data_IF_526257702273
#
_entry.id   IF_526257702273
#
_cell.length_a   1.000
_cell.length_b   1.000
_cell.length_c   1.000
_cell.angle_alpha   90.00
_cell.angle_beta   90.00
_cell.angle_gamma   90.00
#
_symmetry.space_group_name_H-M   'P 1'
#
loop_
_entity.id
_entity.type
_entity.pdbx_description
1 polymer ?
#
# COMPACT_ATOMS: atom_id res chain seq x y z
N UNK A 1 2.81 44.87 -66.91
CA UNK A 1 3.76 43.76 -66.66
C UNK A 1 5.02 43.69 -65.66
N UNK A 2 5.53 43.40 -65.53
CA UNK A 2 5.11 42.25 -64.78
C UNK A 2 4.35 42.82 -63.03
N UNK A 3 4.00 42.03 -62.32
CA UNK A 3 4.74 40.72 -61.39
C UNK A 3 3.79 39.98 -60.37
N UNK A 4 3.35 39.16 -59.86
CA UNK A 4 2.44 38.77 -59.04
C UNK A 4 3.45 38.76 -57.61
N UNK A 5 2.91 38.69 -56.40
CA UNK A 5 3.51 38.49 -55.10
C UNK A 5 2.64 38.03 -54.57
N UNK A 6 3.17 36.69 -54.25
CA UNK A 6 2.78 35.00 -53.45
C UNK A 6 2.13 34.99 -52.08
N UNK A 7 1.15 34.96 -52.00
CA UNK A 7 0.21 34.26 -50.66
C UNK A 7 1.08 33.73 -49.65
N UNK A 8 1.42 33.86 -48.23
CA UNK A 8 1.72 32.29 -47.84
C UNK A 8 1.37 33.11 -45.85
N UNK A 9 0.29 32.36 -45.77
CA UNK A 9 -0.04 32.40 -44.20
C UNK A 9 0.30 31.40 -43.55
N UNK A 10 1.25 31.24 -42.48
CA UNK A 10 2.14 30.87 -41.53
C UNK A 10 1.30 30.37 -40.54
N UNK A 11 0.72 28.92 -39.87
CA UNK A 11 -0.11 28.51 -38.70
C UNK A 11 0.69 28.23 -38.06
N UNK A 12 1.53 29.09 -36.93
CA UNK A 12 2.15 28.56 -35.55
C UNK A 12 1.32 27.81 -34.77
N UNK A 13 1.61 25.85 -35.32
CA UNK A 13 1.08 24.92 -34.49
C UNK A 13 2.02 24.98 -33.30
N UNK A 14 1.39 25.10 -32.02
CA UNK A 14 1.87 25.24 -30.51
C UNK A 14 1.81 23.04 -30.65
N UNK A 15 2.76 22.38 -30.43
CA UNK A 15 2.72 21.64 -30.07
C UNK A 15 2.67 21.09 -28.59
N UNK A 16 1.42 20.34 -28.40
CA UNK A 16 1.73 19.92 -26.61
C UNK A 16 2.55 18.43 -26.54
N UNK A 17 3.43 18.66 -25.69
CA UNK A 17 4.05 17.38 -25.24
C UNK A 17 3.55 17.12 -23.86
N UNK A 18 2.82 16.22 -24.34
CA UNK A 18 1.85 15.05 -22.99
C UNK A 18 3.02 14.02 -22.42
N UNK A 19 3.88 14.33 -21.41
CA UNK A 19 4.52 14.06 -20.72
C UNK A 19 4.08 13.04 -20.27
N UNK A 20 3.81 11.48 -20.66
CA UNK A 20 3.17 10.58 -20.01
C UNK A 20 4.17 9.88 -18.33
N UNK A 21 3.96 10.32 -17.14
CA UNK A 21 4.69 9.79 -16.55
C UNK A 21 4.40 8.46 -16.03
N UNK A 22 5.07 7.30 -16.27
CA UNK A 22 5.02 6.09 -16.34
C UNK A 22 5.40 5.83 -14.72
N UNK A 23 4.93 5.42 -13.71
CA UNK A 23 4.92 4.83 -12.40
C UNK A 23 5.44 4.05 -12.76
N UNK A 24 6.79 3.81 -12.93
CA UNK A 24 7.92 2.70 -12.46
C UNK A 24 7.69 2.07 -10.94
N UNK A 25 6.88 1.12 -10.82
CA UNK A 25 7.24 0.86 -9.31
C UNK A 25 8.53 0.32 -8.96
N UNK A 26 8.99 0.52 -7.25
CA UNK A 26 10.40 0.64 -7.42
C UNK A 26 10.54 -0.87 -7.15
N UNK A 27 12.01 -1.58 -7.50
CA UNK A 27 12.40 -2.47 -7.12
C UNK A 27 12.43 -3.04 -5.76
N UNK A 28 11.70 -4.19 -5.83
CA UNK A 28 11.19 -5.10 -4.38
C UNK A 28 9.91 -3.97 -3.64
N UNK A 29 8.93 -3.56 -4.70
CA UNK A 29 7.31 -3.37 -4.29
C UNK A 29 7.13 -4.64 -3.60
N UNK A 30 5.68 -4.37 -2.99
CA UNK A 30 4.69 -5.78 -2.71
C UNK A 30 3.69 -5.10 -2.09
N UNK A 31 2.37 -5.86 -3.01
CA UNK A 31 0.72 -5.49 -2.13
C UNK A 31 1.04 -6.14 -0.99
N UNK A 32 0.49 -5.57 0.13
CA UNK A 32 0.07 -6.60 1.35
C UNK A 32 -1.96 -6.14 1.44
N UNK A 33 -2.11 -6.92 1.26
CA UNK A 33 -3.65 -7.25 1.49
C UNK A 33 -4.23 -7.79 3.33
N UNK A 34 -5.35 -7.70 3.53
CA UNK A 34 -5.29 -8.70 5.42
C UNK A 34 -6.82 -8.48 5.57
N UNK A 35 -7.33 -9.20 6.97
CA UNK A 35 -8.57 -8.99 6.99
C UNK A 35 -7.96 -9.00 8.64
N UNK A 36 -8.50 -8.18 9.64
CA UNK A 36 -8.19 -8.27 11.25
C UNK A 36 -10.08 -8.13 11.90
N UNK A 37 -9.67 -8.51 13.20
CA UNK A 37 -10.53 -8.75 13.84
C UNK A 37 -11.63 -10.09 13.90
N UNK A 38 -12.33 -10.58 14.84
CA UNK A 38 -12.60 -11.75 15.62
C UNK A 38 -13.86 -12.21 13.99
N UNK A 39 -14.24 -11.20 13.59
CA UNK A 39 -14.82 -11.93 12.46
C UNK A 39 -14.80 -11.40 10.99
N UNK A 40 -13.00 -10.88 11.18
CA UNK A 40 -12.50 -10.48 9.94
C UNK A 40 -13.14 -8.82 9.65
N UNK A 41 -13.79 -8.43 10.64
CA UNK A 41 -14.72 -7.20 10.41
C UNK A 41 -13.56 -5.92 10.05
N UNK A 42 -12.31 -6.14 9.82
CA UNK A 42 -11.74 -4.59 9.13
C UNK A 42 -10.90 -5.27 7.85
N UNK A 43 -10.84 -4.73 6.92
CA UNK A 43 -10.33 -5.15 5.88
C UNK A 43 -8.30 -3.93 5.50
N UNK A 44 -7.59 -4.78 5.30
CA UNK A 44 -6.33 -4.32 5.28
C UNK A 44 -5.75 -4.06 4.00
N UNK A 45 -4.91 -3.18 3.25
CA UNK A 45 -4.62 -2.66 2.45
C UNK A 45 -3.66 -1.73 2.32
N UNK A 46 -2.78 -2.15 1.76
CA UNK A 46 -1.13 -1.54 1.50
C UNK A 46 -0.41 -1.71 0.14
N UNK A 47 0.76 -0.36 0.24
CA UNK A 47 1.81 -1.01 -0.98
C UNK A 47 2.94 -0.64 -0.42
N UNK A 48 3.72 -1.83 -0.09
CA UNK A 48 5.27 -1.56 1.17
C UNK A 48 6.41 -1.86 -0.45
N UNK A 49 7.25 -0.80 0.18
CA UNK A 49 8.69 -0.87 -0.54
C UNK A 49 10.01 -1.70 0.44
N UNK A 50 10.40 -2.49 -0.34
CA UNK A 50 11.88 -2.93 0.24
C UNK A 50 12.67 -2.15 0.51
N UNK A 51 13.55 -1.82 2.00
CA UNK A 51 13.81 -1.34 3.02
C UNK A 51 15.00 -1.26 3.15
N UNK A 52 16.01 -1.18 1.87
CA UNK A 52 17.63 -0.75 1.85
C UNK A 52 17.90 -2.27 1.48
N UNK A 53 19.38 -2.17 1.79
CA UNK A 53 19.99 -3.80 1.02
C UNK A 53 20.11 -4.85 1.55
N UNK A 54 19.75 -4.70 2.51
CA UNK A 54 19.82 -5.60 4.17
C UNK A 54 19.31 -6.93 3.93
N UNK A 55 20.24 -7.61 4.27
CA UNK A 55 19.94 -9.90 3.60
C UNK A 55 18.68 -10.00 4.59
N UNK A 56 17.86 -9.22 5.14
CA UNK A 56 16.71 -9.71 5.82
C UNK A 56 15.32 -8.84 5.04
N UNK A 57 15.25 -9.41 4.20
CA UNK A 57 13.39 -9.14 3.63
C UNK A 57 12.78 -8.69 3.97
N UNK A 58 12.77 -6.82 3.77
CA UNK A 58 11.82 -5.66 4.72
C UNK A 58 11.40 -4.64 3.74
N UNK A 59 10.07 -4.34 4.40
CA UNK A 59 9.31 -3.77 3.36
C UNK A 59 8.46 -2.55 4.46
N UNK A 60 8.48 -1.81 3.98
CA UNK A 60 7.83 -0.47 4.73
C UNK A 60 7.03 0.52 3.89
N UNK A 61 5.74 1.12 4.40
CA UNK A 61 4.98 1.93 3.55
C UNK A 61 3.53 2.33 4.00
N UNK A 62 2.52 2.95 3.83
CA UNK A 62 1.20 3.07 4.36
C UNK A 62 0.43 1.97 4.27
N UNK A 63 -0.24 1.67 5.31
CA UNK A 63 -1.06 1.05 5.08
C UNK A 63 -2.77 2.02 5.40
N UNK A 64 -4.06 1.21 4.95
CA UNK A 64 -5.41 1.75 5.20
C UNK A 64 -5.70 0.67 5.80
N UNK A 65 -6.22 0.67 6.68
CA UNK A 65 -7.58 -0.47 7.29
C UNK A 65 -9.03 0.45 7.17
N UNK A 66 -10.42 -0.68 6.88
CA UNK A 66 -11.30 0.14 6.91
C UNK A 66 -12.53 -0.97 7.49
N UNK A 67 -13.75 -0.74 8.19
CA UNK A 67 -14.73 -1.06 8.79
C UNK A 67 -15.45 -1.82 8.05
N UNK A 68 -16.10 -3.34 7.60
CA UNK A 68 -16.89 -3.68 6.67
C UNK A 68 -17.68 -4.06 7.67
N UNK A 69 -17.66 -4.48 8.49
CA UNK A 69 -18.34 -5.57 9.68
C UNK A 69 -20.00 -4.31 9.87
N UNK A 70 -19.82 -3.05 9.83
CA UNK A 70 -20.78 -1.99 10.55
C UNK A 70 -21.00 -1.47 9.29
N UNK A 71 -22.15 -0.82 8.93
CA UNK A 71 -23.14 0.25 8.15
C UNK A 71 -23.02 1.83 8.89
N UNK A 72 -22.97 2.31 9.18
CA UNK A 72 -22.44 3.44 9.50
C UNK A 72 -23.10 4.75 8.35
N UNK A 73 -24.52 5.85 8.75
CA UNK A 73 -24.80 6.90 7.87
C UNK A 73 -23.75 7.42 6.89
N UNK A 74 -22.39 8.21 8.11
CA UNK A 74 -21.08 8.76 6.84
C UNK A 74 -20.70 7.95 6.43
N UNK A 75 -20.44 6.35 6.03
CA UNK A 75 -19.56 5.66 5.63
C UNK A 75 -19.02 5.25 6.46
N UNK A 76 -18.41 3.62 6.14
CA UNK A 76 -17.58 2.88 7.08
C UNK A 76 -16.50 3.54 7.88
N UNK A 77 -15.77 3.35 8.68
CA UNK A 77 -14.62 3.88 10.16
C UNK A 77 -13.47 3.28 8.78
N UNK A 78 -12.73 4.18 8.41
CA UNK A 78 -11.15 4.09 8.13
C UNK A 78 -9.88 4.66 9.09
N UNK A 79 -9.02 4.09 8.87
CA UNK A 79 -7.96 4.20 9.33
C UNK A 79 -6.70 4.21 8.93
N UNK A 80 -5.80 5.40 9.15
CA UNK A 80 -4.64 5.26 8.41
C UNK A 80 -3.27 5.04 9.59
N UNK A 81 -2.20 4.60 8.38
CA UNK A 81 -1.64 3.90 9.05
C UNK A 81 0.26 4.02 8.36
N UNK A 82 1.01 3.32 8.89
CA UNK A 82 2.65 2.71 8.30
C UNK A 82 2.77 1.14 8.83
N UNK A 83 3.11 0.57 7.93
CA UNK A 83 3.84 -0.76 8.53
C UNK A 83 5.62 -0.75 8.14
N UNK A 84 6.19 -1.55 9.26
CA UNK A 84 7.02 -2.01 8.84
C UNK A 84 7.37 -3.59 8.90
N UNK A 85 7.67 -4.27 7.87
CA UNK A 85 7.17 -5.94 8.01
C UNK A 85 9.05 -6.14 7.77
N UNK A 86 9.07 -7.92 8.86
CA UNK A 86 10.19 -8.39 7.82
C UNK A 86 10.10 -10.05 8.08
N UNK A 87 10.51 -10.23 7.01
CA UNK A 87 10.25 -11.82 6.54
C UNK A 87 11.37 -12.77 6.90
N UNK A 88 11.29 -14.12 7.46
CA UNK A 88 12.65 -14.27 7.69
C UNK A 88 12.29 -16.11 7.87
N UNK A 89 13.04 -16.93 7.69
CA UNK A 89 12.84 -18.19 7.46
C UNK A 89 12.62 -18.61 5.89
N UNK A 90 13.08 -17.88 5.25
CA UNK A 90 12.67 -18.32 3.22
C UNK A 90 11.11 -17.96 3.57
N UNK A 91 11.18 -16.98 4.00
CA UNK A 91 9.25 -16.31 4.07
C UNK A 91 8.46 -17.03 4.84
N UNK A 92 8.73 -18.02 5.63
CA UNK A 92 7.73 -19.04 6.57
C UNK A 92 7.29 -18.06 7.61
N UNK A 93 7.83 -16.63 8.16
CA UNK A 93 7.60 -16.56 9.15
C UNK A 93 7.52 -14.77 8.94
N UNK A 94 6.26 -13.91 9.08
CA UNK A 94 6.45 -12.65 9.17
C UNK A 94 6.74 -11.76 10.78
N UNK A 95 7.13 -11.04 11.35
CA UNK A 95 7.06 -9.70 12.17
C UNK A 95 7.27 -8.42 11.20
N UNK A 96 5.75 -7.67 12.23
CA UNK A 96 5.72 -6.34 11.94
C UNK A 96 5.18 -5.11 12.92
N UNK A 97 6.26 -4.09 12.76
CA UNK A 97 5.64 -3.11 13.91
C UNK A 97 4.83 -2.05 12.72
N UNK A 98 3.29 -1.87 13.45
CA UNK A 98 2.64 -0.86 13.01
C UNK A 98 2.70 0.10 13.52
N UNK A 99 1.87 1.41 13.06
CA UNK A 99 1.06 2.35 13.56
C UNK A 99 -0.06 2.72 13.02
N UNK A 100 -1.38 2.48 13.57
CA UNK A 100 -2.58 2.58 13.33
C UNK A 100 -3.35 3.60 13.88
N UNK A 101 -3.84 5.01 13.63
CA UNK A 101 -4.44 6.49 14.01
C UNK A 101 -3.36 6.41 15.13
N UNK A 102 -2.10 6.95 15.05
CA UNK A 102 -1.13 6.97 16.08
C UNK A 102 -0.80 5.57 16.90
N UNK A 103 -1.83 5.03 17.36
CA UNK A 103 -1.76 3.97 18.17
C UNK A 103 -0.71 2.53 17.51
N UNK A 104 0.54 2.63 18.36
CA UNK A 104 1.64 1.51 17.93
C UNK A 104 0.88 -0.11 18.09
N UNK A 105 1.28 -0.79 17.47
CA UNK A 105 0.98 -2.46 17.28
C UNK A 105 1.96 -3.41 16.62
N UNK A 106 1.93 -4.77 17.04
CA UNK A 106 2.89 -5.46 16.98
C UNK A 106 1.71 -6.60 16.12
N UNK A 107 2.55 -7.40 15.01
CA UNK A 107 2.05 -8.33 14.42
C UNK A 107 3.12 -9.68 14.74
N UNK A 108 2.89 -10.86 14.31
CA UNK A 108 3.57 -12.10 14.21
C UNK A 108 2.86 -13.03 13.84
N UNK A 109 3.68 -13.90 12.45
CA UNK A 109 2.52 -15.15 11.48
C UNK A 109 3.60 -16.04 11.68
N UNK A 110 2.56 -17.51 11.26
CA UNK A 110 3.91 -18.08 10.10
C UNK A 110 2.73 -18.33 9.12
N UNK A 111 3.75 -18.29 8.14
CA UNK A 111 3.14 -18.72 6.63
C UNK A 111 2.50 -20.27 6.57
N UNK A 112 1.22 -20.35 6.11
CA UNK A 112 0.68 -21.52 6.21
C UNK A 112 0.07 -21.84 4.82
N UNK A 113 -0.90 -21.03 4.11
CA UNK A 113 -1.22 -20.69 3.14
C UNK A 113 -0.92 -19.13 2.91
N UNK A 114 -1.92 -18.31 4.03
CA UNK A 114 -1.45 -16.65 3.79
C UNK A 114 -0.78 -16.87 5.45
N UNK A 115 -0.79 -15.40 5.91
CA UNK A 115 -0.14 -15.27 7.20
C UNK A 115 -1.10 -15.37 8.22
N UNK A 116 -1.25 -16.38 9.57
CA UNK A 116 -1.86 -16.12 9.83
C UNK A 116 -1.31 -15.92 11.45
N UNK A 117 -2.15 -14.80 12.38
CA UNK A 117 -1.31 -14.67 13.82
C UNK A 117 -2.18 -13.52 14.06
N UNK A 118 -1.63 -12.82 15.73
CA UNK A 118 -2.78 -11.84 16.27
C UNK A 118 -1.78 -10.48 15.99
N UNK A 119 -2.62 -9.21 15.63
CA UNK A 119 -2.01 -8.14 15.89
C UNK A 119 -2.59 -7.44 17.16
N UNK A 120 -1.77 -6.95 18.11
CA UNK A 120 -1.81 -6.31 19.81
C UNK A 120 -1.28 -5.17 19.42
N UNK A 121 -2.26 -4.36 19.79
CA UNK A 121 -2.48 -2.81 19.75
C UNK A 121 -2.18 -2.39 21.18
N UNK A 122 -1.79 -1.20 21.31
CA UNK A 122 -1.78 -0.42 23.01
C UNK A 122 -2.91 0.07 23.23
N UNK A 123 -3.13 -0.36 24.36
CA UNK A 123 -4.58 0.00 24.89
C UNK A 123 -5.75 -0.74 24.32
N UNK A 124 -5.53 -1.68 23.84
CA UNK A 124 -6.71 -2.31 22.72
C UNK A 124 -6.89 -4.02 23.16
N UNK A 125 -8.04 -4.68 22.54
CA UNK A 125 -8.07 -5.92 22.97
C UNK A 125 -6.73 -6.48 21.80
N UNK A 126 -6.12 -7.48 21.76
CA UNK A 126 -5.75 -8.46 20.52
C UNK A 126 -6.67 -9.23 19.70
N UNK A 127 -6.48 -9.16 18.84
CA UNK A 127 -7.12 -9.49 17.46
C UNK A 127 -6.57 -10.25 16.46
N UNK A 128 -7.24 -11.56 15.94
CA UNK A 128 -6.96 -12.24 14.82
C UNK A 128 -6.22 -11.07 13.46
N UNK A 129 -5.11 -11.33 13.12
CA UNK A 129 -4.84 -10.72 11.52
C UNK A 129 -4.19 -12.19 10.64
N UNK A 130 -5.30 -12.44 9.21
CA UNK A 130 -4.79 -13.12 7.90
C UNK A 130 -4.42 -12.03 7.49
N UNK A 131 -2.76 -12.19 6.61
CA UNK A 131 -2.15 -11.13 5.79
C UNK A 131 -1.94 -11.98 4.54
N UNK A 132 -2.17 -11.59 3.22
CA UNK A 132 -1.90 -12.07 1.60
C UNK A 132 -0.43 -11.18 1.25
N UNK A 133 0.61 -11.59 1.00
CA UNK A 133 1.59 -10.93 0.66
C UNK A 133 1.41 -10.94 -0.78
N UNK A 134 1.98 -10.48 -2.06
CA UNK A 134 2.00 -9.87 -3.54
C UNK A 134 2.71 -9.62 -4.09
#
# INVERSE_FOLDING_TARGET
>A
MPRTTWRNGGAALLGAVALCLCHVPPLGAMEILGQAGVLGEWELTGHLTESGPDARKQFSGPLKMKHVGICAQDGPEERAGEIRLQLTGADSQVTAELVLDGAPCTYSARKTHNYEGTLSCEGRAPVPLLVWLK
#
